data_IF_261601540967
#
_entry.id   IF_261601540967
#
_cell.length_a   1.000
_cell.length_b   1.000
_cell.length_c   1.000
_cell.angle_alpha   90.00
_cell.angle_beta   90.00
_cell.angle_gamma   90.00
#
_symmetry.space_group_name_H-M   'P 1'
#
loop_
_entity.id
_entity.type
_entity.pdbx_description
1 polymer ?
#
# COMPACT_ATOMS: atom_id res chain seq x y z
N UNK A 1 -18.07 -17.62 -9.37
CA UNK A 1 -19.38 -16.79 -8.67
C UNK A 1 -18.13 -15.37 -8.53
N UNK A 2 -18.66 -14.44 -9.29
CA UNK A 2 -18.16 -13.00 -9.16
C UNK A 2 -18.64 -12.42 -7.99
N UNK A 3 -17.77 -12.39 -7.10
CA UNK A 3 -17.93 -12.00 -5.45
C UNK A 3 -18.38 -10.59 -6.21
N UNK A 4 -18.91 -9.62 -4.28
CA UNK A 4 -19.11 -8.54 -4.22
C UNK A 4 -18.37 -7.81 -4.99
N UNK A 5 -17.78 -7.29 -5.58
CA UNK A 5 -16.84 -6.16 -5.70
C UNK A 5 -16.80 -4.71 -5.08
N UNK A 6 -15.45 -3.75 -5.38
CA UNK A 6 -15.81 -2.64 -5.27
C UNK A 6 -17.05 -1.78 -5.57
N UNK A 7 -17.42 -1.94 -6.69
CA UNK A 7 -18.89 -1.40 -7.38
C UNK A 7 -19.81 -1.31 -6.86
N UNK A 8 -20.33 -3.01 -6.61
CA UNK A 8 -21.17 -2.88 -5.98
C UNK A 8 -21.64 -2.11 -4.14
N UNK A 9 -20.37 -2.56 -3.21
CA UNK A 9 -20.03 -1.71 -2.40
C UNK A 9 -20.86 0.00 -2.29
N UNK A 10 -20.41 0.01 -3.58
CA UNK A 10 -20.14 1.73 -3.87
C UNK A 10 -21.71 2.33 -3.89
N UNK A 11 -22.48 0.98 -4.78
CA UNK A 11 -23.66 1.00 -4.48
C UNK A 11 -24.49 1.35 -3.79
N UNK A 12 -24.31 0.19 -2.52
CA UNK A 12 -25.05 0.24 -1.78
C UNK A 12 -24.98 1.37 -0.82
N UNK A 13 -23.63 1.79 -0.81
CA UNK A 13 -22.98 2.85 0.09
C UNK A 13 -23.80 4.10 -0.31
N UNK A 14 -24.04 4.72 -1.91
CA UNK A 14 -24.80 5.23 -1.88
C UNK A 14 -26.53 4.86 -1.74
N UNK A 15 -27.05 4.10 -1.45
CA UNK A 15 -27.97 3.72 -0.89
C UNK A 15 -28.28 4.41 0.26
N UNK A 16 -27.78 3.80 1.36
CA UNK A 16 -27.45 4.16 2.48
C UNK A 16 -27.41 5.41 2.64
N UNK A 17 -26.49 6.22 2.02
CA UNK A 17 -26.33 7.87 2.03
C UNK A 17 -27.29 8.62 1.51
N UNK A 18 -28.35 7.67 1.12
CA UNK A 18 -29.83 8.83 0.84
C UNK A 18 -30.45 8.34 1.46
N UNK A 19 -30.86 7.36 2.20
CA UNK A 19 -31.81 7.15 3.42
C UNK A 19 -31.12 7.97 4.57
N UNK A 20 -29.99 7.95 5.22
CA UNK A 20 -29.14 8.62 6.24
C UNK A 20 -28.97 9.81 5.71
N UNK A 21 -29.02 10.47 4.86
CA UNK A 21 -27.97 11.44 4.39
C UNK A 21 -26.90 11.21 4.43
N UNK A 22 -25.76 12.40 3.58
CA UNK A 22 -24.48 12.43 3.49
C UNK A 22 -23.86 12.91 4.78
N UNK A 23 -24.26 13.66 5.45
CA UNK A 23 -23.96 14.37 6.80
C UNK A 23 -23.79 13.14 7.58
N UNK A 24 -24.89 12.20 7.82
CA UNK A 24 -24.73 11.37 9.08
C UNK A 24 -23.57 10.37 9.31
N UNK A 25 -23.36 9.79 7.95
CA UNK A 25 -21.77 8.78 7.75
C UNK A 25 -19.99 9.36 8.18
N UNK A 26 -20.15 10.60 8.26
CA UNK A 26 -19.07 11.85 8.64
C UNK A 26 -19.32 11.63 10.17
N UNK A 27 -20.27 12.18 10.75
CA UNK A 27 -20.61 12.48 11.87
C UNK A 27 -20.32 11.04 13.09
N UNK A 28 -21.12 9.63 12.46
CA UNK A 28 -20.96 8.51 13.08
C UNK A 28 -19.15 8.42 13.12
N UNK A 29 -18.72 8.25 11.99
CA UNK A 29 -17.19 7.79 11.54
C UNK A 29 -16.73 8.62 12.35
N UNK A 30 -16.32 9.88 12.75
CA UNK A 30 -15.61 10.99 13.20
C UNK A 30 -16.16 10.49 14.97
N UNK A 31 -17.11 10.01 15.49
CA UNK A 31 -17.22 9.39 16.73
C UNK A 31 -16.68 8.06 16.78
N UNK A 32 -16.85 7.59 15.99
CA UNK A 32 -15.97 6.13 16.09
C UNK A 32 -14.70 6.01 15.94
N UNK A 33 -14.48 7.13 14.88
CA UNK A 33 -12.48 6.86 14.75
C UNK A 33 -11.83 8.00 15.76
N UNK A 34 -12.30 8.26 17.01
CA UNK A 34 -12.03 8.68 17.81
C UNK A 34 -12.20 7.35 18.84
N UNK A 35 -13.18 6.64 19.22
CA UNK A 35 -13.10 5.59 19.95
C UNK A 35 -12.08 4.63 19.44
N UNK A 36 -12.34 4.08 18.71
CA UNK A 36 -11.05 3.10 18.10
C UNK A 36 -9.60 4.08 17.82
N UNK A 37 -9.35 5.40 17.81
CA UNK A 37 -8.05 5.53 17.94
C UNK A 37 -7.87 5.41 19.62
N UNK A 38 -8.66 5.83 20.37
CA UNK A 38 -8.48 5.73 21.93
C UNK A 38 -8.12 4.52 22.56
N UNK A 39 -8.90 3.64 21.73
CA UNK A 39 -8.42 2.23 21.87
C UNK A 39 -7.47 1.47 21.78
N UNK A 40 -7.14 1.82 20.26
CA UNK A 40 -5.60 1.51 20.11
C UNK A 40 -4.60 2.33 20.90
N UNK A 41 -4.58 3.56 21.36
CA UNK A 41 -3.87 4.05 22.19
C UNK A 41 -3.55 3.41 23.64
N UNK A 42 -5.05 3.25 23.83
CA UNK A 42 -4.67 2.67 25.74
C UNK A 42 -4.03 1.16 25.03
N UNK A 43 -4.40 0.71 24.28
CA UNK A 43 -4.01 -0.67 24.26
C UNK A 43 -2.18 -0.92 23.77
N UNK A 44 -2.00 0.00 23.06
CA UNK A 44 -0.64 0.35 22.73
C UNK A 44 0.17 0.88 24.02
N UNK A 45 -0.48 1.71 24.91
CA UNK A 45 0.14 1.83 26.25
C UNK A 45 0.22 0.77 27.15
N UNK A 46 -0.80 -0.24 27.23
CA UNK A 46 -0.86 -1.75 28.14
C UNK A 46 0.41 -2.44 27.95
N UNK A 47 0.88 -2.25 26.34
CA UNK A 47 1.76 -3.31 25.46
C UNK A 47 2.90 -2.40 26.50
N UNK A 48 3.08 -1.37 26.34
CA UNK A 48 4.29 -0.95 27.07
C UNK A 48 4.44 -0.17 28.62
N UNK A 49 3.95 -0.87 28.84
CA UNK A 49 3.62 -0.45 30.46
C UNK A 49 3.50 -2.24 30.86
N UNK A 50 3.68 -3.23 30.48
CA UNK A 50 4.25 -4.47 30.69
C UNK A 50 2.91 -5.07 31.32
N UNK A 51 1.76 -4.48 30.85
CA UNK A 51 0.32 -5.46 31.81
C UNK A 51 -0.24 -6.44 30.95
N UNK A 52 0.24 -6.16 29.48
CA UNK A 52 -0.15 -7.32 28.77
C UNK A 52 1.18 -8.46 28.71
N UNK A 53 1.95 -9.74 29.42
CA UNK A 53 2.38 -10.46 29.23
C UNK A 53 2.67 -11.23 27.72
N UNK A 54 3.43 -10.38 27.30
CA UNK A 54 4.61 -11.18 25.84
C UNK A 54 3.98 -11.03 24.82
N UNK A 55 4.19 -10.31 24.19
CA UNK A 55 4.59 -10.43 22.77
C UNK A 55 5.22 -9.78 21.64
N UNK A 56 6.56 -10.48 21.79
CA UNK A 56 7.79 -9.43 21.28
C UNK A 56 7.55 -9.20 19.81
N UNK A 57 7.80 -7.93 19.28
CA UNK A 57 7.93 -7.11 18.21
C UNK A 57 8.97 -6.91 17.72
N UNK A 58 10.07 -7.43 16.89
CA UNK A 58 11.11 -6.58 16.80
C UNK A 58 11.26 -5.41 16.28
N UNK A 59 12.76 -4.23 17.04
CA UNK A 59 12.53 -2.96 16.33
C UNK A 59 13.26 -2.81 14.48
N UNK A 60 12.45 -2.83 14.16
CA UNK A 60 12.96 -2.20 12.99
C UNK A 60 13.03 -0.83 12.73
N UNK A 61 14.38 -0.35 13.15
CA UNK A 61 15.09 0.52 12.27
C UNK A 61 15.61 0.15 11.10
N UNK A 62 14.53 1.54 10.53
CA UNK A 62 15.14 1.44 9.05
C UNK A 62 16.00 2.77 8.52
N UNK A 63 17.33 2.36 8.83
CA UNK A 63 18.29 3.60 8.43
C UNK A 63 19.16 2.52 7.41
N UNK A 64 19.45 3.60 5.80
CA UNK A 64 19.95 3.30 4.59
C UNK A 64 19.25 3.13 3.88
N UNK A 65 19.32 4.50 3.04
CA UNK A 65 20.32 4.93 1.95
C UNK A 65 20.44 4.10 0.60
N UNK A 66 20.19 4.54 -0.44
CA UNK A 66 20.04 4.48 -1.63
C UNK A 66 21.05 2.83 -1.68
N UNK A 67 20.84 2.23 -2.90
CA UNK A 67 21.76 1.52 -3.65
C UNK A 67 20.45 0.89 -5.04
N UNK A 68 20.66 1.91 -5.99
CA UNK A 68 20.79 1.68 -7.68
C UNK A 68 21.09 -0.23 -7.54
N UNK A 69 20.11 -0.27 -8.06
CA UNK A 69 20.23 -1.83 -9.20
C UNK A 69 19.25 -2.05 -10.45
N UNK A 70 19.34 -0.90 -11.08
CA UNK A 70 18.91 -0.94 -12.37
C UNK A 70 19.77 -2.14 -13.22
N UNK A 71 19.25 -3.26 -13.33
CA UNK A 71 20.16 -4.54 -13.84
C UNK A 71 20.49 -4.10 -15.19
N UNK A 72 21.98 -4.35 -15.85
CA UNK A 72 22.46 -4.19 -16.73
C UNK A 72 22.23 -5.32 -17.72
N UNK A 73 22.02 -5.27 -19.36
CA UNK A 73 21.93 -6.58 -20.01
C UNK A 73 20.92 -5.96 -21.14
N UNK A 74 20.90 -5.39 -22.18
CA UNK A 74 20.45 -5.30 -23.52
C UNK A 74 21.63 -4.91 -24.46
N UNK A 75 23.02 -5.02 -24.46
CA UNK A 75 23.65 -4.35 -25.50
C UNK A 75 23.39 -5.27 -26.81
N UNK A 76 22.51 -5.21 -27.83
CA UNK A 76 22.92 -4.88 -29.16
C UNK A 76 22.51 -6.37 -29.77
N UNK A 77 22.13 -5.86 -30.95
CA UNK A 77 21.83 -6.61 -32.07
C UNK A 77 21.08 -5.21 -33.15
N UNK A 78 21.43 -5.04 -34.23
CA UNK A 78 20.85 -4.18 -35.36
C UNK A 78 21.06 -3.07 -35.44
N UNK A 79 21.81 -2.47 -35.42
CA UNK A 79 22.32 -1.61 -36.37
C UNK A 79 23.57 -1.18 -36.86
N UNK A 80 23.66 -1.81 -37.65
CA UNK A 80 25.50 -1.00 -38.66
C UNK A 80 25.13 -1.22 -40.00
N UNK A 81 24.86 0.28 -40.56
CA UNK A 81 25.32 0.10 -42.07
C UNK A 81 26.65 0.75 -42.51
N UNK A 82 27.21 0.14 -43.19
CA UNK A 82 28.03 0.76 -44.69
C UNK A 82 28.68 -1.00 -45.11
N UNK A 83 28.74 -0.61 -46.14
CA UNK A 83 29.67 -1.69 -47.46
C UNK A 83 31.22 -0.64 -47.11
N UNK A 84 32.20 -1.73 -47.18
CA UNK A 84 33.37 -1.29 -48.42
C UNK A 84 34.17 -2.23 -47.76
N UNK A 85 34.86 -2.92 -48.95
CA UNK A 85 36.08 -3.47 -48.86
C UNK A 85 36.54 -5.15 -49.63
N UNK A 86 36.80 -5.09 -50.90
CA UNK A 86 37.69 -6.04 -51.04
C UNK A 86 37.99 -7.15 -50.62
N UNK A 87 38.25 -8.43 -51.33
CA UNK A 87 39.70 -9.29 -51.54
C UNK A 87 39.76 -10.08 -50.48
N UNK A 88 39.56 -11.63 -50.51
CA UNK A 88 40.10 -11.99 -51.25
C UNK A 88 39.88 -14.08 -51.11
N UNK A 89 40.01 -14.59 -52.23
CA UNK A 89 39.79 -15.84 -53.24
C UNK A 89 38.25 -16.12 -53.96
#
# INVERSE_FOLDING_TARGET
MMGIGFPELMIILVIIMIIFGAGKLPEIGSAFGKSIKNFKTSMKEAEEEGELATAEQPEAVIENAEETKAVPEIADSSTEPAPDSEKQS
#
